data_IF_391880011301
#
_entry.id   IF_391880011301
#
_cell.length_a   1.000
_cell.length_b   1.000
_cell.length_c   1.000
_cell.angle_alpha   90.00
_cell.angle_beta   90.00
_cell.angle_gamma   90.00
#
_symmetry.space_group_name_H-M   'P 1'
#
loop_
_entity.id
_entity.type
_entity.pdbx_description
1 polymer ?
#
# COMPACT_ATOMS: atom_id res chain seq x y z
N UNK A 1 55.14 -6.37 19.14
CA UNK A 1 53.97 -5.84 17.56
C UNK A 1 52.80 -6.58 17.41
N UNK A 2 52.04 -6.38 18.43
CA UNK A 2 50.73 -6.91 18.28
C UNK A 2 49.99 -6.35 17.25
N UNK A 3 49.43 -7.32 16.41
CA UNK A 3 48.36 -7.29 15.42
C UNK A 3 47.15 -7.74 16.13
N UNK A 4 46.90 -6.80 16.70
CA UNK A 4 45.49 -7.17 16.70
C UNK A 4 44.37 -6.75 16.11
N UNK A 5 44.25 -8.11 14.57
CA UNK A 5 42.92 -7.93 13.96
C UNK A 5 41.81 -7.55 14.71
N UNK A 6 41.22 -6.56 14.86
CA UNK A 6 39.54 -6.62 15.21
C UNK A 6 38.71 -7.26 14.52
N UNK A 7 38.42 -8.66 15.51
CA UNK A 7 37.71 -9.55 14.80
C UNK A 7 36.83 -9.17 15.94
N UNK A 8 35.35 -8.02 15.25
CA UNK A 8 34.64 -8.18 16.75
C UNK A 8 33.36 -6.64 16.32
N UNK A 9 33.22 -6.33 15.10
CA UNK A 9 32.14 -6.21 14.96
C UNK A 9 31.07 -6.63 14.38
N UNK A 10 31.40 -7.66 13.81
CA UNK A 10 30.23 -8.94 12.67
C UNK A 10 29.80 -9.50 13.58
N UNK A 11 30.35 -10.09 14.68
CA UNK A 11 29.37 -10.84 15.76
C UNK A 11 28.35 -9.98 17.07
N UNK A 12 28.28 -8.82 17.05
CA UNK A 12 27.64 -8.09 17.96
C UNK A 12 26.36 -7.70 17.23
N UNK A 13 25.97 -7.07 15.67
CA UNK A 13 24.80 -7.08 15.26
C UNK A 13 23.91 -8.72 15.27
N UNK A 14 24.08 -9.14 16.59
CA UNK A 14 22.83 -10.10 15.90
C UNK A 14 21.33 -9.57 15.70
N UNK A 15 21.10 -9.17 14.61
CA UNK A 15 19.78 -8.69 14.40
C UNK A 15 18.69 -9.28 15.72
N UNK A 16 18.25 -8.02 16.39
CA UNK A 16 17.32 -8.89 17.19
C UNK A 16 15.92 -8.19 16.64
N UNK A 17 15.20 -9.13 16.24
CA UNK A 17 14.33 -9.18 15.11
C UNK A 17 12.99 -9.23 16.58
N UNK A 18 12.25 -7.82 17.08
CA UNK A 18 11.26 -7.30 17.99
C UNK A 18 10.12 -7.92 17.08
N UNK A 19 9.47 -9.21 17.40
CA UNK A 19 8.05 -9.33 16.75
C UNK A 19 7.54 -7.70 16.83
N UNK A 20 6.32 -7.59 15.72
CA UNK A 20 5.08 -6.89 15.54
C UNK A 20 4.48 -7.15 16.87
N UNK A 21 4.30 -5.76 17.38
CA UNK A 21 3.26 -5.35 18.39
C UNK A 21 1.62 -5.90 17.95
N UNK A 22 1.49 -6.29 16.58
CA UNK A 22 -0.17 -5.83 16.00
C UNK A 22 -0.28 -7.30 15.78
N UNK A 23 -0.88 -7.93 16.38
CA UNK A 23 -1.89 -9.43 15.74
C UNK A 23 -2.30 -9.04 14.35
N UNK A 24 -1.47 -10.71 14.09
CA UNK A 24 -1.92 -10.69 12.43
C UNK A 24 -3.66 -10.90 12.63
N UNK A 25 -4.47 -11.49 13.05
CA UNK A 25 -5.79 -11.67 12.96
C UNK A 25 -6.02 -10.35 13.19
N UNK A 26 -6.04 -8.95 13.44
CA UNK A 26 -6.39 -8.06 13.14
C UNK A 26 -6.35 -7.25 11.73
N UNK A 27 -5.28 -8.08 10.56
CA UNK A 27 -5.35 -7.56 9.14
C UNK A 27 -5.46 -8.88 8.37
N UNK A 28 -6.41 -8.08 7.20
CA UNK A 28 -6.88 -8.76 6.13
C UNK A 28 -5.61 -8.26 5.01
N UNK A 29 -4.94 -8.92 5.14
CA UNK A 29 -3.35 -8.56 3.69
C UNK A 29 -3.70 -9.76 2.49
N UNK A 30 -4.13 -9.03 1.16
CA UNK A 30 -4.94 -9.65 0.07
C UNK A 30 -3.53 -9.11 -0.75
N UNK A 31 -3.34 -10.15 -1.81
CA UNK A 31 -2.52 -9.64 -2.76
C UNK A 31 -3.69 -9.76 -4.24
N UNK A 32 -3.72 -8.82 -4.89
CA UNK A 32 -4.56 -8.90 -5.95
C UNK A 32 -3.61 -9.01 -7.38
N UNK A 33 -4.15 -10.83 -7.83
CA UNK A 33 -2.38 -11.12 -9.11
C UNK A 33 -3.61 -10.87 -10.15
N UNK A 34 -4.31 -10.13 -10.90
CA UNK A 34 -5.13 -10.14 -12.02
C UNK A 34 -5.37 -9.05 -12.16
N UNK A 35 -4.66 -8.08 -11.28
CA UNK A 35 -4.15 -6.32 -11.85
C UNK A 35 -2.48 -6.18 -11.89
N UNK A 36 -2.41 -5.22 -12.93
CA UNK A 36 -1.18 -4.81 -13.09
C UNK A 36 -1.05 -3.25 -12.98
N UNK A 37 -0.12 -2.74 -12.74
CA UNK A 37 0.18 -1.34 -12.89
C UNK A 37 1.01 -0.72 -14.13
N UNK A 38 1.68 -1.64 -14.24
CA UNK A 38 2.77 -1.83 -15.43
C UNK A 38 1.90 -1.27 -16.77
N UNK A 39 3.04 -0.07 -17.16
CA UNK A 39 2.60 0.75 -18.60
C UNK A 39 2.13 0.14 -19.88
N UNK A 40 2.48 -1.57 -19.98
CA UNK A 40 2.38 -2.01 -21.41
C UNK A 40 1.06 -2.51 -20.90
N UNK A 41 0.09 -2.54 -19.46
CA UNK A 41 -1.02 -3.02 -19.56
C UNK A 41 -1.97 -1.93 -18.85
N UNK A 42 -1.49 -0.66 -19.25
CA UNK A 42 -2.63 0.43 -18.72
C UNK A 42 -3.29 0.59 -19.80
N UNK A 43 -4.98 0.50 -19.43
CA UNK A 43 -6.04 1.03 -20.30
C UNK A 43 -7.08 0.61 -19.49
N UNK A 44 -8.03 0.66 -20.61
CA UNK A 44 -9.66 0.85 -19.46
C UNK A 44 -9.63 -0.09 -18.95
N UNK A 45 -9.93 -1.64 -19.38
CA UNK A 45 -9.87 -3.03 -18.72
C UNK A 45 -9.19 -3.05 -17.50
N UNK A 46 -7.87 -2.42 -17.56
CA UNK A 46 -7.24 -2.67 -16.09
C UNK A 46 -7.78 -1.63 -14.96
N UNK A 47 -7.67 -0.55 -15.86
CA UNK A 47 -8.03 0.88 -15.14
C UNK A 47 -9.84 0.64 -13.96
N UNK A 48 -10.85 -0.74 -14.71
CA UNK A 48 -11.76 -0.84 -14.31
C UNK A 48 -11.91 -1.86 -13.42
N UNK A 49 -10.92 -2.84 -13.84
CA UNK A 49 -10.83 -3.63 -12.35
C UNK A 49 -9.84 -3.27 -11.44
N UNK A 50 -9.00 -2.09 -11.38
CA UNK A 50 -8.29 -1.80 -10.04
C UNK A 50 -9.36 -0.77 -9.67
N UNK A 51 -10.61 -0.10 -10.32
CA UNK A 51 -12.27 0.70 -9.53
C UNK A 51 -12.83 -0.21 -8.95
N UNK A 52 -13.04 -1.45 -9.72
CA UNK A 52 -13.74 -3.20 -9.18
C UNK A 52 -13.48 -2.85 -7.94
N UNK A 53 -12.27 -3.31 -7.67
CA UNK A 53 -11.52 -4.16 -6.17
C UNK A 53 -11.81 -2.78 -5.08
N UNK A 54 -11.17 -1.17 -5.68
CA UNK A 54 -11.28 -0.46 -4.68
C UNK A 54 -13.29 0.01 -4.03
N UNK A 55 -13.89 -0.19 -5.14
CA UNK A 55 -15.09 -0.46 -4.66
C UNK A 55 -15.82 -1.78 -4.09
N UNK A 56 -15.35 -2.78 -4.04
CA UNK A 56 -15.22 -4.06 -3.73
C UNK A 56 -15.03 -4.29 -1.94
N UNK A 57 -13.64 -3.77 -2.04
CA UNK A 57 -13.36 -3.15 -0.33
C UNK A 57 -14.54 -2.37 0.50
N UNK A 58 -14.48 -0.85 -0.20
CA UNK A 58 -15.41 0.02 0.55
C UNK A 58 -16.66 -0.78 0.64
N UNK A 59 -17.53 -1.27 -0.19
CA UNK A 59 -18.49 -2.24 0.28
C UNK A 59 -18.63 -3.02 1.60
N UNK A 60 -17.36 -3.56 1.87
CA UNK A 60 -17.66 -4.37 3.06
C UNK A 60 -18.06 -4.03 4.28
N UNK A 61 -17.79 -2.96 4.63
CA UNK A 61 -17.77 -2.12 5.54
C UNK A 61 -17.48 -0.73 5.63
N UNK A 62 -18.62 -0.09 6.57
CA UNK A 62 -18.74 1.35 6.70
C UNK A 62 -17.09 1.60 7.22
N UNK A 63 -16.96 2.53 6.57
CA UNK A 63 -15.51 3.52 7.22
C UNK A 63 -14.64 4.27 6.51
N UNK A 64 -13.81 4.27 6.47
CA UNK A 64 -12.34 4.86 5.64
C UNK A 64 -11.58 4.45 4.97
N UNK A 65 -11.43 4.52 4.06
CA UNK A 65 -10.74 4.06 3.15
C UNK A 65 -9.23 4.71 2.47
N UNK A 66 -8.33 4.37 2.32
CA UNK A 66 -7.21 5.25 1.31
C UNK A 66 -6.46 4.64 0.14
N UNK A 67 -6.80 5.27 -1.01
CA UNK A 67 -6.38 4.21 -2.26
C UNK A 67 -5.19 5.02 -2.77
N UNK A 68 -3.72 4.35 -2.96
CA UNK A 68 -2.63 4.64 -3.02
C UNK A 68 -2.26 4.40 -4.59
N UNK A 69 -2.09 5.76 -5.30
CA UNK A 69 -1.54 4.95 -6.65
C UNK A 69 0.25 5.57 -6.87
N UNK A 70 0.78 5.17 -7.78
CA UNK A 70 2.16 5.02 -8.11
C UNK A 70 2.02 6.68 -8.75
N UNK A 71 1.15 7.21 -9.22
CA UNK A 71 1.32 8.23 -9.94
C UNK A 71 0.04 9.41 -10.57
N UNK A 72 0.02 10.83 -10.27
CA UNK A 72 -1.67 11.08 -10.63
C UNK A 72 -2.27 10.75 -11.85
N UNK A 73 -1.48 10.49 -13.13
CA UNK A 73 -2.11 10.27 -14.13
C UNK A 73 -3.25 8.94 -14.03
N UNK A 74 -2.30 7.76 -13.40
CA UNK A 74 -2.79 6.66 -13.46
C UNK A 74 -4.26 6.95 -12.28
N UNK A 75 -4.27 7.67 -11.32
CA UNK A 75 -4.91 8.09 -10.26
C UNK A 75 -6.26 8.28 -11.01
N UNK A 76 -5.78 9.54 -12.07
CA UNK A 76 -7.14 10.35 -12.47
C UNK A 76 -7.87 9.17 -13.44
N UNK A 77 -7.14 8.64 -14.32
CA UNK A 77 -7.56 7.68 -15.30
C UNK A 77 -7.98 6.51 -14.55
N UNK A 78 -7.55 6.22 -13.84
CA UNK A 78 -8.68 5.01 -12.38
C UNK A 78 -9.88 5.63 -11.98
N UNK A 79 -9.67 7.29 -11.52
CA UNK A 79 -10.82 7.95 -10.94
C UNK A 79 -11.95 7.95 -11.69
N UNK A 80 -11.99 8.38 -12.62
CA UNK A 80 -12.68 8.58 -14.14
C UNK A 80 -13.22 7.45 -14.12
N UNK A 81 -13.41 6.23 -14.55
CA UNK A 81 -13.38 4.78 -14.77
C UNK A 81 -14.30 4.64 -13.00
N UNK A 82 -14.04 5.09 -11.45
CA UNK A 82 -14.54 4.49 -10.98
C UNK A 82 -16.19 5.43 -10.81
N UNK A 83 -15.49 6.87 -10.92
CA UNK A 83 -16.88 7.52 -10.91
C UNK A 83 -18.19 7.33 -12.23
N UNK A 84 -17.73 7.00 -13.18
CA UNK A 84 -18.70 6.33 -13.96
C UNK A 84 -19.09 5.18 -13.73
N UNK A 85 -18.89 4.37 -13.17
CA UNK A 85 -19.38 2.89 -13.06
C UNK A 85 -19.33 2.51 -11.83
N UNK A 86 -19.12 2.92 -11.02
CA UNK A 86 -18.82 2.33 -9.28
C UNK A 86 -19.25 3.35 -8.09
N UNK A 87 -19.59 4.58 -8.69
CA UNK A 87 -19.62 5.46 -7.67
C UNK A 87 -21.28 4.87 -7.23
N UNK A 88 -21.82 5.33 -6.09
CA UNK A 88 -23.07 5.31 -5.09
C UNK A 88 -22.92 6.20 -4.48
N UNK A 89 -24.18 6.44 -4.36
CA UNK A 89 -24.90 7.38 -3.24
C UNK A 89 -24.43 7.48 -1.69
N UNK A 90 -23.89 6.34 -1.04
CA UNK A 90 -23.36 6.16 0.52
C UNK A 90 -22.06 5.80 0.41
N UNK A 91 -20.75 6.01 -0.76
CA UNK A 91 -19.62 5.97 -0.65
C UNK A 91 -19.56 7.45 -1.25
N UNK A 92 -18.81 8.39 -0.17
CA UNK A 92 -18.25 9.65 -0.71
C UNK A 92 -16.75 9.46 -0.85
N UNK A 93 -16.20 9.98 -2.35
CA UNK A 93 -14.94 9.96 -2.63
C UNK A 93 -13.95 11.16 -2.64
N UNK A 94 -13.13 11.36 -2.30
CA UNK A 94 -12.00 12.61 -2.31
C UNK A 94 -10.54 12.33 -3.07
N UNK A 95 -10.51 13.16 -3.48
CA UNK A 95 -8.89 12.72 -4.62
C UNK A 95 -7.76 14.15 -3.96
N UNK A 96 -6.83 13.73 -4.07
CA UNK A 96 -5.78 13.98 -4.13
C UNK A 96 -5.05 15.41 -4.88
N UNK A 97 -5.12 16.48 -5.20
CA UNK A 97 -4.57 17.51 -6.33
C UNK A 97 -3.16 17.90 -5.85
N UNK A 98 -2.45 17.66 -7.49
CA UNK A 98 -0.76 18.00 -7.26
C UNK A 98 -0.26 18.93 -6.62
N UNK A 99 -1.33 20.43 -6.48
CA UNK A 99 -1.20 21.52 -6.22
C UNK A 99 -1.75 22.03 -5.33
N UNK A 100 -2.00 20.90 -3.94
CA UNK A 100 -2.64 21.27 -2.67
C UNK A 100 -1.98 22.20 -1.74
N UNK A 101 -2.28 22.53 -1.43
CA UNK A 101 -1.40 24.08 -0.62
C UNK A 101 -1.42 22.91 1.06
N UNK A 102 -1.01 23.22 2.00
CA UNK A 102 -0.61 22.72 3.33
C UNK A 102 -2.37 22.58 3.71
N UNK A 103 -3.33 24.15 3.73
CA UNK A 103 -4.25 23.70 4.60
C UNK A 103 -5.05 22.59 3.92
N UNK A 104 -5.51 22.75 2.32
CA UNK A 104 -6.06 21.60 1.79
C UNK A 104 -5.58 20.56 2.14
N UNK A 105 -4.40 19.90 2.27
CA UNK A 105 -4.27 18.78 3.08
C UNK A 105 -4.66 18.56 4.28
N UNK A 106 -4.44 19.18 5.03
CA UNK A 106 -5.53 19.53 6.61
C UNK A 106 -6.71 18.86 6.49
N UNK A 107 -7.54 19.66 5.60
CA UNK A 107 -8.83 19.77 5.29
C UNK A 107 -8.96 18.32 4.78
N UNK A 108 -8.17 17.71 3.53
CA UNK A 108 -8.39 16.56 3.51
C UNK A 108 -8.33 15.46 4.41
N UNK A 109 -6.96 15.66 5.10
CA UNK A 109 -7.72 14.69 6.56
C UNK A 109 -8.48 15.04 7.42
N UNK A 110 -8.88 16.14 7.74
CA UNK A 110 -9.91 15.89 8.78
C UNK A 110 -11.29 15.32 8.07
N UNK A 111 -11.38 15.08 7.18
CA UNK A 111 -12.27 14.35 6.40
C UNK A 111 -12.34 12.64 7.30
N UNK A 112 -11.20 12.29 7.32
CA UNK A 112 -11.35 11.07 8.19
C UNK A 112 -11.66 10.68 9.45
N UNK A 113 -12.51 10.89 9.79
CA UNK A 113 -13.74 11.08 11.59
C UNK A 113 -13.51 9.61 11.23
N UNK A 114 -13.44 9.52 13.18
CA UNK A 114 -13.43 7.96 13.50
C UNK A 114 -14.92 7.38 13.68
N UNK A 115 -16.00 8.74 13.40
CA UNK A 115 -17.49 8.33 13.51
C UNK A 115 -18.23 8.83 12.17
N UNK A 116 -17.40 8.66 10.78
CA UNK A 116 -18.03 8.83 9.80
C UNK A 116 -19.58 7.93 9.21
N UNK A 117 -20.67 9.09 9.00
CA UNK A 117 -21.69 9.19 8.40
C UNK A 117 -21.72 7.81 7.51
N UNK A 118 -21.19 8.21 6.70
CA UNK A 118 -20.84 7.26 5.14
C UNK A 118 -19.59 6.43 4.85
N UNK A 119 -19.28 5.65 3.89
CA UNK A 119 -18.16 5.26 3.37
C UNK A 119 -17.05 6.32 2.76
N UNK A 120 -16.28 6.69 3.37
CA UNK A 120 -15.44 7.50 2.41
C UNK A 120 -14.39 6.44 1.96
N UNK A 121 -13.60 7.31 0.71
CA UNK A 121 -12.60 6.56 -0.20
C UNK A 121 -11.39 7.71 -0.66
N UNK A 122 -10.32 7.86 0.18
CA UNK A 122 -9.34 8.80 -0.49
C UNK A 122 -8.31 7.87 -1.11
N UNK A 123 -8.44 8.84 -2.55
CA UNK A 123 -7.72 8.95 -3.82
C UNK A 123 -6.25 9.41 -3.03
N UNK A 124 -5.07 9.13 -3.29
CA UNK A 124 -3.99 9.37 -3.18
C UNK A 124 -2.87 8.88 -3.62
N UNK A 125 -1.51 9.82 -3.99
CA UNK A 125 -0.26 8.99 -4.42
C UNK A 125 0.79 8.66 -3.48
N UNK A 126 1.27 7.47 -3.85
CA UNK A 126 2.50 6.90 -3.30
C UNK A 126 3.49 7.78 -2.88
N UNK A 127 4.43 7.85 -2.21
CA UNK A 127 5.47 9.03 -1.69
C UNK A 127 5.00 10.80 -1.64
N UNK A 128 3.93 10.54 -1.53
CA UNK A 128 3.81 11.82 -1.17
C UNK A 128 2.88 12.43 -0.23
N UNK A 129 2.91 13.64 0.21
CA UNK A 129 2.34 14.33 1.65
C UNK A 129 1.38 13.49 2.27
N UNK A 130 0.75 12.64 2.21
CA UNK A 130 -0.50 11.47 2.62
C UNK A 130 0.50 10.42 3.12
N UNK A 131 1.77 9.59 2.15
CA UNK A 131 2.40 8.81 2.76
C UNK A 131 3.37 8.88 4.05
N UNK A 132 3.65 10.04 4.32
CA UNK A 132 4.41 10.38 5.49
C UNK A 132 3.78 11.71 6.41
N UNK A 133 3.63 11.46 7.22
CA UNK A 133 3.22 12.24 8.54
C UNK A 133 1.80 12.31 9.23
N UNK A 134 0.90 11.16 8.40
CA UNK A 134 -0.34 11.33 8.66
C UNK A 134 -0.51 10.44 9.69
N UNK A 135 -1.59 10.72 10.78
CA UNK A 135 -1.52 9.49 11.87
C UNK A 135 -2.85 9.54 12.03
N UNK A 136 -3.42 8.33 11.34
CA UNK A 136 -4.98 8.21 11.27
C UNK A 136 -5.32 7.27 11.84
N UNK A 137 -5.32 7.23 13.26
CA UNK A 137 -5.24 6.00 13.94
C UNK A 137 -6.82 5.84 14.06
N UNK A 138 -6.79 4.66 14.81
CA UNK A 138 -8.18 3.77 14.96
C UNK A 138 -9.23 3.82 13.96
N UNK A 139 -10.67 3.97 13.98
CA UNK A 139 -11.07 4.24 13.11
C UNK A 139 -11.21 5.32 12.15
N UNK A 140 -10.40 5.97 11.69
CA UNK A 140 -10.36 7.10 11.29
C UNK A 140 -9.47 6.64 9.61
N UNK A 141 -9.02 5.13 9.48
CA UNK A 141 -8.48 4.65 8.56
C UNK A 141 -8.64 3.01 8.32
N UNK A 142 -9.62 2.45 8.03
CA UNK A 142 -9.63 1.22 8.49
C UNK A 142 -9.54 0.12 7.15
N UNK A 143 -8.90 0.24 6.36
CA UNK A 143 -8.83 0.37 4.69
C UNK A 143 -7.58 1.08 4.02
N UNK A 144 -7.09 0.34 3.51
CA UNK A 144 -5.75 0.89 2.04
C UNK A 144 -5.65 -0.20 1.29
N UNK A 145 -5.30 0.59 -0.09
CA UNK A 145 -5.18 -0.21 -1.47
C UNK A 145 -4.26 0.67 -1.84
N UNK A 146 -2.90 -0.26 -2.51
CA UNK A 146 -1.85 -0.02 -2.52
C UNK A 146 -1.35 -0.43 -4.59
N UNK A 147 -2.01 0.40 -5.16
CA UNK A 147 -1.84 0.01 -6.60
C UNK A 147 -0.14 0.23 -7.24
N UNK A 148 0.36 -1.04 -7.84
CA UNK A 148 1.48 -1.23 -8.16
C UNK A 148 2.72 -1.08 -7.08
N UNK A 149 3.67 -1.64 -7.13
CA UNK A 149 5.15 -1.83 -6.94
C UNK A 149 5.98 -0.99 -6.07
N UNK A 150 5.02 0.97 -6.34
CA UNK A 150 5.75 2.11 -6.31
C UNK A 150 7.35 2.33 -6.71
N UNK A 151 7.75 1.87 -8.10
CA UNK A 151 8.35 1.98 -8.44
C UNK A 151 9.01 3.73 -8.89
N UNK A 152 10.25 3.81 -8.67
CA UNK A 152 10.17 5.54 -8.53
C UNK A 152 10.40 5.88 -10.29
N UNK A 153 10.14 6.93 -11.09
CA UNK A 153 10.21 7.38 -12.29
C UNK A 153 11.72 7.29 -12.55
N UNK A 154 12.09 6.16 -13.81
CA UNK A 154 13.81 6.46 -14.45
C UNK A 154 14.08 8.08 -14.37
N UNK A 155 15.35 8.23 -14.07
CA UNK A 155 16.20 8.98 -13.98
C UNK A 155 17.90 9.26 -13.58
N UNK A 156 18.26 10.25 -14.57
CA UNK A 156 20.00 10.27 -14.83
C UNK A 156 20.56 9.57 -13.63
N UNK A 157 20.10 10.31 -12.18
CA UNK A 157 20.90 10.09 -10.75
C UNK A 157 20.14 8.08 -10.37
N UNK A 158 19.29 7.80 -10.98
CA UNK A 158 18.83 6.23 -10.68
C UNK A 158 19.28 5.57 -11.85
N UNK A 159 19.94 5.78 -12.61
CA UNK A 159 20.70 5.07 -13.64
C UNK A 159 22.39 5.07 -12.96
N UNK A 160 22.90 5.67 -12.95
CA UNK A 160 23.84 5.91 -12.04
C UNK A 160 24.22 5.25 -10.97
N UNK A 161 23.03 5.05 -10.37
CA UNK A 161 23.10 4.31 -9.03
C UNK A 161 22.69 2.79 -9.39
N UNK A 162 22.14 2.41 -10.02
CA UNK A 162 21.81 1.07 -10.89
C UNK A 162 22.93 0.48 -11.25
N UNK A 163 23.87 1.26 -12.24
CA UNK A 163 25.51 0.78 -12.61
C UNK A 163 26.30 0.76 -11.54
N UNK A 164 26.46 1.73 -10.89
CA UNK A 164 27.25 1.49 -9.32
C UNK A 164 26.68 0.35 -9.00
N UNK A 165 25.68 -0.04 -9.04
CA UNK A 165 25.49 -1.33 -7.84
C UNK A 165 26.11 -2.55 -8.65
N UNK A 166 25.48 -2.45 -9.91
CA UNK A 166 25.89 -3.28 -11.52
C UNK A 166 27.44 -3.88 -11.33
N UNK A 167 28.38 -3.22 -11.51
CA UNK A 167 29.44 -3.00 -11.31
C UNK A 167 30.01 -3.25 -9.94
N UNK A 168 29.54 -3.61 -8.93
CA UNK A 168 29.73 -3.98 -7.61
C UNK A 168 29.38 -5.67 -7.40
N UNK A 169 28.74 -5.96 -8.65
CA UNK A 169 28.08 -7.42 -8.38
C UNK A 169 27.29 -7.71 -8.03
N UNK A 170 26.18 -6.61 -7.57
CA UNK A 170 25.56 -6.71 -7.31
C UNK A 170 23.49 -6.27 -8.16
N UNK A 171 22.88 -6.70 -7.51
CA UNK A 171 21.44 -5.80 -7.97
C UNK A 171 21.28 -4.65 -8.77
N UNK A 172 21.71 -3.96 -9.50
CA UNK A 172 21.52 -2.37 -9.21
C UNK A 172 20.20 -1.53 -9.49
N UNK A 173 19.27 -2.45 -10.23
CA UNK A 173 17.71 -2.08 -10.13
C UNK A 173 17.38 -2.70 -8.86
N UNK A 174 17.65 -3.26 -7.69
CA UNK A 174 17.32 -3.40 -6.78
C UNK A 174 17.36 -2.18 -5.82
N UNK A 175 18.15 -1.91 -5.86
CA UNK A 175 19.07 -0.22 -5.30
C UNK A 175 18.26 0.80 -5.64
N UNK A 176 18.05 0.93 -6.73
CA UNK A 176 17.68 2.47 -7.52
C UNK A 176 15.90 2.33 -7.32
N UNK A 177 15.46 1.13 -7.49
CA UNK A 177 14.58 0.93 -7.86
C UNK A 177 13.17 0.24 -7.17
N UNK A 178 13.73 -1.01 -6.91
CA UNK A 178 12.64 -1.98 -6.25
C UNK A 178 12.76 -2.21 -4.94
N UNK A 179 14.09 -1.61 -4.00
CA UNK A 179 13.70 -1.09 -2.55
C UNK A 179 13.27 0.12 -2.27
N UNK A 180 13.56 0.95 -2.99
CA UNK A 180 13.06 2.35 -2.54
C UNK A 180 11.50 2.31 -3.08
N UNK A 181 10.68 1.55 -3.75
CA UNK A 181 9.15 1.08 -4.92
C UNK A 181 9.03 -0.12 -3.40
N UNK A 182 9.13 0.03 -2.72
CA UNK A 182 8.84 -1.38 -1.41
C UNK A 182 8.74 -0.32 -0.49
N UNK A 183 9.69 0.65 -0.23
CA UNK A 183 9.47 0.87 1.05
C UNK A 183 8.07 2.34 1.00
N UNK A 184 7.57 2.44 -0.15
CA UNK A 184 6.06 3.20 -0.19
C UNK A 184 5.61 2.48 -0.61
N UNK A 185 5.81 1.17 -0.66
CA UNK A 185 4.37 0.14 -0.30
C UNK A 185 4.15 0.23 0.98
N UNK A 186 5.48 -0.18 1.80
CA UNK A 186 5.30 -0.27 3.28
C UNK A 186 4.67 0.70 3.92
N UNK A 187 5.25 1.61 3.77
CA UNK A 187 4.62 2.95 4.31
C UNK A 187 3.36 3.09 4.28
N UNK A 188 2.66 2.76 2.87
CA UNK A 188 1.30 3.18 2.41
C UNK A 188 0.56 2.31 3.19
N UNK A 189 1.02 1.06 3.42
CA UNK A 189 0.20 -0.03 3.92
C UNK A 189 0.13 -0.27 5.66
N UNK A 190 1.33 0.26 5.89
CA UNK A 190 1.07 0.68 7.19
C UNK A 190 0.76 1.58 8.49
N UNK A 191 -0.09 2.30 7.28
CA UNK A 191 -0.85 3.50 7.86
C UNK A 191 -2.40 2.71 8.35
N UNK A 192 -2.70 1.47 7.97
CA UNK A 192 -3.73 0.81 8.44
C UNK A 192 -3.65 0.41 9.79
N UNK A 193 -2.80 0.10 10.25
CA UNK A 193 -2.62 -0.78 11.94
C UNK A 193 -1.19 0.01 12.54
N UNK A 194 -1.63 0.48 13.40
CA UNK A 194 -0.87 1.58 13.86
C UNK A 194 -1.17 0.99 15.52
N UNK A 195 -1.88 0.66 16.06
CA UNK A 195 -2.44 0.16 17.60
C UNK A 195 -2.21 -0.90 17.55
N UNK A 196 -2.53 -1.89 18.57
CA UNK A 196 -2.94 -3.12 18.86
C UNK A 196 -4.07 -3.85 18.75
N UNK A 197 -5.02 -2.24 18.99
CA UNK A 197 -6.82 -2.85 18.41
C UNK A 197 -7.24 -2.04 17.28
N UNK A 198 -6.04 -1.45 16.38
CA UNK A 198 -6.64 -1.45 14.86
C UNK A 198 -6.85 -2.62 13.98
N UNK A 199 -7.95 -2.64 13.50
CA UNK A 199 -8.16 -3.89 12.44
C UNK A 199 -8.41 -2.70 11.08
N UNK A 200 -8.25 -4.00 10.23
CA UNK A 200 -8.75 -3.10 8.78
C UNK A 200 -8.03 -4.57 7.75
N UNK A 201 -8.05 -3.56 6.59
CA UNK A 201 -7.61 -4.71 5.45
C UNK A 201 -7.03 -3.68 4.90
N UNK A 202 -5.88 -4.81 3.98
CA UNK A 202 -5.05 -3.99 2.99
C UNK A 202 -4.86 -4.76 1.81
N UNK A 203 -5.06 -4.28 0.40
CA UNK A 203 -4.89 -4.79 -0.87
C UNK A 203 -3.81 -4.27 -1.50
N UNK A 204 -2.74 -5.31 -1.72
CA UNK A 204 -1.34 -5.01 -2.84
C UNK A 204 -2.03 -5.23 -3.92
N UNK A 205 -2.30 -4.16 -5.08
CA UNK A 205 -3.43 -4.68 -6.67
C UNK A 205 -1.72 -4.48 -7.23
N UNK A 206 -0.87 -5.42 -7.33
CA UNK A 206 0.22 -5.86 -8.73
C UNK A 206 -0.12 -7.39 -8.86
N UNK A 207 -0.10 -8.14 -9.71
CA UNK A 207 0.38 -9.10 -10.11
C UNK A 207 1.83 -9.61 -9.56
N UNK A 208 2.64 -8.30 -9.64
CA UNK A 208 4.31 -8.99 -8.84
C UNK A 208 4.66 -8.53 -7.41
N UNK A 209 3.58 -8.60 -6.70
CA UNK A 209 3.71 -9.28 -5.57
C UNK A 209 3.62 -10.73 -5.09
N UNK A 210 3.27 -11.48 -6.04
CA UNK A 210 3.24 -12.93 -5.78
C UNK A 210 4.36 -13.44 -6.62
N UNK A 211 5.22 -12.64 -6.71
CA UNK A 211 6.76 -13.09 -7.88
C UNK A 211 7.92 -13.40 -6.16
N UNK A 212 8.39 -14.24 -6.02
CA UNK A 212 9.63 -14.58 -5.16
C UNK A 212 10.44 -12.98 -5.03
N UNK A 213 10.89 -12.51 -6.17
CA UNK A 213 12.03 -11.04 -5.78
C UNK A 213 10.93 -9.88 -4.76
N UNK A 214 9.88 -10.38 -5.01
CA UNK A 214 8.74 -8.93 -3.87
C UNK A 214 8.55 -9.49 -2.80
N UNK A 215 8.30 -10.80 -2.85
CA UNK A 215 7.44 -11.39 -1.27
C UNK A 215 9.24 -11.58 -0.85
N UNK A 216 10.20 -11.65 -0.90
CA UNK A 216 11.19 -12.04 0.01
C UNK A 216 11.70 -10.39 1.14
N UNK A 217 10.99 -9.01 0.02
CA UNK A 217 11.02 -7.74 0.59
C UNK A 217 10.00 -8.02 1.48
N UNK A 218 9.04 -8.70 2.08
CA UNK A 218 8.38 -7.79 2.60
C UNK A 218 8.43 -8.66 4.44
N UNK A 219 8.06 -7.36 5.09
CA UNK A 219 8.26 -8.06 6.37
C UNK A 219 7.25 -9.42 7.28
N UNK A 220 8.68 -10.30 8.29
CA UNK A 220 7.93 -11.26 8.56
C UNK A 220 6.69 -11.24 8.98
N UNK A 221 5.72 -10.70 9.74
CA UNK A 221 4.24 -9.86 10.10
C UNK A 221 3.90 -10.55 8.59
N UNK A 222 3.98 -10.17 7.42
CA UNK A 222 2.88 -10.03 6.12
C UNK A 222 3.30 -11.69 5.46
N UNK A 223 3.78 -12.72 6.12
CA UNK A 223 3.98 -14.34 5.86
C UNK A 223 2.31 -14.46 5.61
N UNK A 224 1.08 -13.89 5.92
CA UNK A 224 0.11 -14.42 6.28
C UNK A 224 -0.93 -13.42 4.99
N UNK A 225 -0.25 -12.85 4.01
CA UNK A 225 -0.66 -12.33 2.83
C UNK A 225 -1.12 -13.54 1.79
N UNK A 226 -2.24 -13.45 1.72
CA UNK A 226 -3.41 -14.59 1.03
C UNK A 226 -3.16 -13.88 -0.66
N UNK A 227 -3.47 -14.39 -1.42
CA UNK A 227 -3.37 -14.01 -3.28
C UNK A 227 -5.14 -13.98 -3.49
N UNK A 228 -5.61 -13.24 -3.91
CA UNK A 228 -7.06 -13.15 -4.49
C UNK A 228 -6.79 -12.90 -6.18
N UNK A 229 -7.94 -13.09 -6.66
CA UNK A 229 -8.61 -12.30 -7.36
C UNK A 229 -10.17 -11.51 -7.73
N UNK A 230 -10.21 -10.95 -8.54
CA UNK A 230 -11.90 -10.21 -8.55
C UNK A 230 -12.67 -10.74 -7.58
N UNK A 231 -13.08 -12.28 -8.40
CA UNK A 231 -13.84 -12.99 -8.07
C UNK A 231 -14.48 -13.47 -6.98
N UNK A 232 -13.07 -13.65 -5.78
CA UNK A 232 -13.21 -13.77 -4.97
C UNK A 232 -12.97 -12.77 -3.55
N UNK A 233 -12.25 -12.14 -4.09
CA UNK A 233 -11.90 -10.36 -2.95
C UNK A 233 -12.98 -10.49 -2.15
N UNK A 234 -14.66 -10.38 -2.73
CA UNK A 234 -15.57 -9.71 -1.27
C UNK A 234 -15.92 -11.44 -0.51
N UNK A 235 -15.27 -12.21 -0.49
CA UNK A 235 -15.65 -13.62 0.26
C UNK A 235 -14.47 -13.41 1.14
N UNK A 236 -13.35 -13.05 0.86
CA UNK A 236 -12.03 -12.96 1.57
C UNK A 236 -12.18 -11.68 3.03
N UNK A 237 -12.71 -10.71 1.95
CA UNK A 237 -13.16 -9.68 3.25
C UNK A 237 -14.35 -9.59 3.92
N UNK A 238 -15.22 -9.98 3.50
CA UNK A 238 -16.31 -10.36 3.68
C UNK A 238 -16.31 -11.30 5.54
N UNK A 239 -15.20 -12.77 4.96
CA UNK A 239 -15.08 -13.31 6.16
C UNK A 239 -13.97 -12.80 7.08
N UNK A 240 -13.20 -11.84 6.75
CA UNK A 240 -12.69 -11.07 8.01
C UNK A 240 -13.48 -10.19 8.80
N UNK A 241 -14.25 -9.32 7.83
CA UNK A 241 -15.22 -8.58 8.72
C UNK A 241 -15.94 -9.31 9.59
N UNK A 242 -16.77 -10.32 9.29
CA UNK A 242 -17.66 -10.90 10.06
C UNK A 242 -17.33 -11.46 10.94
N UNK A 243 -15.78 -11.90 11.14
CA UNK A 243 -15.22 -12.70 12.00
C UNK A 243 -15.14 -11.75 13.73
N UNK A 244 -15.98 -10.09 13.30
CA UNK A 244 -15.40 -9.05 14.59
C UNK A 244 -17.19 -9.43 15.27
N UNK A 245 -18.42 -9.42 14.31
CA UNK A 245 -19.56 -9.68 15.03
C UNK A 245 -20.12 -10.99 16.61
N UNK A 246 -18.67 -12.34 16.39
CA UNK A 246 -18.91 -13.19 16.86
C UNK A 246 -18.35 -13.25 18.47
N UNK A 247 -17.88 -12.04 18.84
CA UNK A 247 -17.50 -11.50 20.35
C UNK A 247 -18.19 -10.51 21.05
#
# INVERSE_FOLDING_TARGET
RDRSVSRGLGDVYKRQYVESPFEQKNRCLLICRDVSSRYTRRGYEEYRKIAEYIARMSWQKKGNYMVFFPSYKLMDDVWQVYQEEFSSGWVRCICQHASMTEREREEFLEEFTEESADTLVGFCVMGGIFSEGIDLIGNRLIGAAVIGTGLPQVSCEREILKEYYDAKGEQGFDYAYRYPGMNKVLQAAGRVIRTRKDRGTILLMDERFTGRDYRMLFPREWNDAAVCILENVEQQLGAFWKREEKK
#
